data_IF_007905254034
#
_entry.id   IF_007905254034
#
_cell.length_a   1.000
_cell.length_b   1.000
_cell.length_c   1.000
_cell.angle_alpha   90.00
_cell.angle_beta   90.00
_cell.angle_gamma   90.00
#
_symmetry.space_group_name_H-M   'P 1'
#
loop_
_entity.id
_entity.type
_entity.pdbx_description
1 polymer ?
#
# COMPACT_ATOMS: atom_id res chain seq x y z
N UNK A 1 -1.22 39.65 -18.25
CA UNK A 1 -0.95 38.19 -18.15
C UNK A 1 0.79 38.11 -17.39
N UNK A 2 0.44 37.36 -15.99
CA UNK A 2 1.55 37.54 -15.62
C UNK A 2 2.61 36.47 -16.37
N UNK A 3 3.56 36.83 -16.02
CA UNK A 3 5.22 35.74 -16.42
C UNK A 3 5.84 36.05 -15.40
N UNK A 4 5.83 34.33 -15.70
CA UNK A 4 6.73 33.32 -14.64
C UNK A 4 7.41 33.84 -14.33
N UNK A 5 8.51 34.12 -12.44
CA UNK A 5 10.08 33.85 -12.57
C UNK A 5 10.61 32.49 -12.93
N UNK A 6 10.03 31.33 -13.26
CA UNK A 6 10.49 29.79 -13.74
C UNK A 6 10.01 30.11 -14.62
N UNK A 7 11.06 29.27 -15.62
CA UNK A 7 10.97 28.68 -16.84
C UNK A 7 9.66 27.39 -16.48
N UNK A 8 8.97 27.09 -17.46
CA UNK A 8 8.24 25.41 -17.35
C UNK A 8 8.91 24.36 -16.96
N UNK A 9 10.20 24.20 -17.34
CA UNK A 9 10.92 23.13 -17.28
C UNK A 9 11.35 22.95 -15.28
N UNK A 10 11.79 24.26 -14.85
CA UNK A 10 11.88 24.74 -13.49
C UNK A 10 10.94 24.58 -12.87
N UNK A 11 9.67 24.81 -13.28
CA UNK A 11 8.45 24.62 -12.54
C UNK A 11 8.08 23.41 -12.18
N UNK A 12 7.96 22.38 -13.22
CA UNK A 12 7.63 21.32 -12.96
C UNK A 12 8.97 20.41 -12.16
N UNK A 13 10.32 20.68 -12.26
CA UNK A 13 11.41 19.90 -11.67
C UNK A 13 10.45 19.99 -10.07
N UNK A 14 10.60 21.84 -9.55
CA UNK A 14 9.72 22.09 -8.07
C UNK A 14 9.02 21.49 -7.84
N UNK A 15 7.84 21.26 -8.57
CA UNK A 15 6.55 20.40 -8.34
C UNK A 15 6.39 18.89 -8.31
N UNK A 16 8.12 18.43 -8.66
CA UNK A 16 7.89 16.96 -9.06
C UNK A 16 8.01 16.44 -7.87
N UNK A 17 9.05 17.25 -6.52
CA UNK A 17 9.35 16.81 -5.36
C UNK A 17 8.42 16.41 -4.35
N UNK A 18 7.45 17.30 -4.37
CA UNK A 18 6.42 16.96 -3.24
C UNK A 18 5.41 15.65 -3.77
N UNK A 19 5.49 15.78 -5.51
CA UNK A 19 4.82 14.23 -5.52
C UNK A 19 5.74 13.26 -5.82
N UNK A 20 7.06 13.16 -5.49
CA UNK A 20 7.71 11.83 -5.34
C UNK A 20 7.32 11.70 -3.99
N UNK A 21 7.49 12.28 -2.78
CA UNK A 21 7.00 12.31 -1.65
C UNK A 21 5.50 11.55 -1.52
N UNK A 22 4.64 11.82 -2.31
CA UNK A 22 3.44 11.55 -2.34
C UNK A 22 3.29 10.44 -3.09
N UNK A 23 3.93 10.34 -4.46
CA UNK A 23 3.72 8.79 -5.41
C UNK A 23 4.09 7.53 -4.13
N UNK A 24 4.83 7.82 -3.56
CA UNK A 24 5.39 6.76 -2.93
C UNK A 24 4.88 6.15 -2.00
N UNK A 25 3.64 6.87 -1.56
CA UNK A 25 2.70 6.25 -0.48
C UNK A 25 1.96 5.10 -1.07
N UNK A 26 1.13 5.10 -2.31
CA UNK A 26 0.15 4.35 -2.90
C UNK A 26 1.16 3.17 -3.04
N UNK A 27 2.24 3.10 -3.30
CA UNK A 27 2.68 1.32 -3.77
C UNK A 27 3.43 0.93 -1.95
N UNK A 28 3.89 1.96 -1.42
CA UNK A 28 3.97 1.61 0.17
C UNK A 28 2.54 0.57 0.58
N UNK A 29 1.57 1.22 0.83
CA UNK A 29 0.51 0.53 1.38
C UNK A 29 0.03 -0.07 1.01
N UNK A 30 -0.08 -0.48 -0.43
CA UNK A 30 -0.13 -2.11 -1.06
C UNK A 30 1.00 -2.87 -0.27
N UNK A 31 1.63 -2.59 -0.53
CA UNK A 31 3.17 -3.57 -0.02
C UNK A 31 2.82 -4.06 1.10
N UNK A 32 2.13 -2.73 2.10
CA UNK A 32 2.03 -2.99 3.78
C UNK A 32 0.59 -4.23 3.92
N UNK A 33 -0.27 -3.99 3.07
CA UNK A 33 -1.56 -4.24 3.17
C UNK A 33 -1.32 -5.89 2.70
N UNK A 34 -0.26 -6.73 1.26
CA UNK A 34 0.33 -7.58 0.95
C UNK A 34 1.02 -8.39 2.00
N UNK A 35 1.24 -7.80 2.89
CA UNK A 35 2.55 -8.14 4.07
C UNK A 35 1.53 -8.31 5.02
N UNK A 36 0.54 -7.94 5.74
CA UNK A 36 -0.10 -8.36 6.62
C UNK A 36 -1.10 -9.20 6.29
N UNK A 37 -1.79 -9.40 4.91
CA UNK A 37 -2.51 -10.72 4.37
C UNK A 37 -1.24 -11.71 4.48
N UNK A 38 -0.64 -11.68 3.82
CA UNK A 38 0.38 -12.79 4.34
C UNK A 38 1.15 -13.48 5.38
N UNK A 39 1.05 -12.58 6.50
CA UNK A 39 1.18 -13.17 7.64
C UNK A 39 0.16 -13.44 7.98
N UNK A 40 -1.46 -13.17 7.94
CA UNK A 40 -2.44 -13.57 8.48
C UNK A 40 -2.62 -15.31 7.83
N UNK A 41 -2.69 -15.18 6.34
CA UNK A 41 -2.31 -16.70 5.95
C UNK A 41 -1.63 -17.44 6.34
N UNK A 42 -0.41 -17.21 6.47
CA UNK A 42 1.19 -17.56 6.59
C UNK A 42 1.77 -17.30 8.06
N UNK A 43 1.52 -18.41 9.31
CA UNK A 43 1.74 -17.37 10.48
C UNK A 43 3.46 -17.47 10.19
N UNK A 44 3.77 -18.58 9.80
CA UNK A 44 5.80 -19.13 9.38
C UNK A 44 6.21 -18.30 8.52
N UNK A 45 5.91 -17.48 7.65
CA UNK A 45 6.33 -16.80 6.66
C UNK A 45 7.18 -15.51 7.04
N UNK A 46 7.21 -14.63 8.27
CA UNK A 46 8.19 -13.81 8.80
C UNK A 46 9.30 -14.22 9.22
N UNK A 47 9.06 -15.60 9.90
CA UNK A 47 10.46 -16.29 9.84
C UNK A 47 11.61 -16.55 9.26
N UNK A 48 10.84 -16.80 8.05
CA UNK A 48 11.50 -17.25 6.67
C UNK A 48 12.22 -16.04 5.75
N UNK A 49 11.38 -14.44 5.79
CA UNK A 49 12.03 -13.65 5.16
C UNK A 49 13.44 -12.77 6.25
N UNK A 50 14.40 -12.50 5.35
CA UNK A 50 15.46 -11.52 6.08
C UNK A 50 14.93 -9.79 5.74
N UNK A 51 14.18 -9.60 7.35
CA UNK A 51 13.45 -7.99 6.80
C UNK A 51 14.40 -7.14 6.04
N UNK A 52 15.84 -6.54 5.94
CA UNK A 52 16.55 -6.51 5.47
C UNK A 52 16.39 -6.39 3.96
N UNK A 53 16.74 -7.78 3.46
CA UNK A 53 16.04 -7.51 1.74
C UNK A 53 15.08 -7.47 1.54
N UNK A 54 13.94 -7.65 2.01
CA UNK A 54 12.86 -6.88 1.94
C UNK A 54 12.41 -5.70 1.83
N UNK A 55 12.81 -4.54 3.13
CA UNK A 55 12.58 -3.54 3.26
C UNK A 55 13.55 -3.11 2.03
N UNK A 56 14.73 -3.40 1.64
CA UNK A 56 15.74 -2.64 0.40
C UNK A 56 14.86 -3.32 -0.83
N UNK A 57 13.97 -4.36 -1.02
CA UNK A 57 12.74 -4.65 -2.44
C UNK A 57 12.54 -3.85 -2.17
N UNK A 58 11.42 -2.97 -1.24
CA UNK A 58 10.36 -2.19 -1.00
C UNK A 58 10.52 -0.69 -1.33
N UNK A 59 11.70 -0.35 -1.16
CA UNK A 59 12.65 0.97 -0.75
C UNK A 59 12.83 1.18 -2.66
N UNK A 60 13.44 0.49 -3.02
CA UNK A 60 13.97 -0.15 -4.42
C UNK A 60 12.28 0.20 -5.21
N UNK A 61 11.62 -0.59 -5.32
CA UNK A 61 10.56 -0.35 -6.26
C UNK A 61 9.44 0.85 -6.15
N UNK A 62 9.37 1.41 -4.55
CA UNK A 62 9.23 2.95 -4.32
C UNK A 62 9.95 3.70 -5.03
N UNK A 63 11.19 3.68 -4.73
CA UNK A 63 12.31 4.94 -5.76
C UNK A 63 12.13 4.58 -7.07
N UNK A 64 12.03 3.16 -7.99
CA UNK A 64 11.78 3.44 -9.40
C UNK A 64 10.42 3.62 -9.61
N UNK A 65 9.38 3.32 -8.94
CA UNK A 65 8.17 4.04 -9.54
C UNK A 65 7.90 5.42 -9.42
N UNK A 66 8.33 6.22 -8.42
CA UNK A 66 8.43 7.61 -8.21
C UNK A 66 9.30 8.46 -9.39
N UNK A 67 10.36 7.92 -9.63
CA UNK A 67 11.63 7.86 -10.56
C UNK A 67 11.21 8.22 -12.24
N UNK A 68 10.22 7.35 -12.67
CA UNK A 68 9.51 6.68 -13.76
C UNK A 68 8.88 8.05 -13.99
N UNK A 69 7.74 8.61 -13.52
CA UNK A 69 7.05 9.94 -13.43
C UNK A 69 7.87 10.69 -13.98
N UNK A 70 8.57 11.48 -13.15
CA UNK A 70 9.19 12.18 -13.05
C UNK A 70 9.77 12.89 -14.57
N UNK A 71 10.33 11.44 -14.86
CA UNK A 71 11.58 11.06 -15.88
C UNK A 71 10.40 11.09 -17.52
N UNK A 72 9.59 10.37 -17.24
CA UNK A 72 8.08 10.52 -18.42
C UNK A 72 7.78 11.96 -18.61
N UNK A 73 7.79 12.43 -17.81
CA UNK A 73 6.83 13.74 -17.63
C UNK A 73 8.18 14.99 -18.36
N UNK A 74 9.48 14.93 -18.16
CA UNK A 74 9.96 15.81 -18.72
C UNK A 74 10.61 15.82 -20.50
N UNK A 75 10.66 14.34 -20.28
CA UNK A 75 10.67 13.45 -21.94
C UNK A 75 9.44 13.42 -22.74
N UNK A 76 8.63 13.60 -22.25
CA UNK A 76 7.46 13.16 -23.35
C UNK A 76 6.49 14.57 -23.28
N UNK A 77 6.49 15.59 -22.23
CA UNK A 77 5.61 16.71 -22.76
C UNK A 77 6.28 17.51 -23.83
N UNK A 78 5.83 17.84 -24.75
CA UNK A 78 6.14 18.45 -26.07
C UNK A 78 5.65 19.72 -25.87
N UNK A 79 5.80 20.31 -24.25
CA UNK A 79 5.63 21.66 -23.76
C UNK A 79 7.16 22.21 -24.19
N UNK A 80 6.91 23.54 -24.82
CA UNK A 80 8.33 24.19 -25.09
C UNK A 80 9.28 24.57 -23.87
N UNK A 81 10.31 24.13 -23.26
CA UNK A 81 10.75 24.22 -21.93
C UNK A 81 11.25 25.75 -21.49
N UNK A 82 10.86 26.76 -22.50
CA UNK A 82 10.99 28.21 -22.61
C UNK A 82 9.81 28.92 -21.91
N UNK A 83 8.79 28.33 -22.21
CA UNK A 83 7.90 29.04 -21.98
C UNK A 83 7.66 29.20 -20.64
N UNK A 84 7.50 30.88 -20.74
CA UNK A 84 7.19 31.71 -18.83
C UNK A 84 5.26 31.12 -18.97
N UNK A 85 4.45 30.74 -19.43
CA UNK A 85 3.25 30.45 -18.71
C UNK A 85 3.49 29.36 -17.49
N UNK A 86 2.68 29.63 -16.75
CA UNK A 86 2.41 28.73 -15.37
C UNK A 86 1.48 27.60 -16.17
N UNK A 87 2.27 26.56 -15.93
CA UNK A 87 1.32 25.17 -15.87
C UNK A 87 0.49 24.85 -14.86
N UNK A 88 -0.61 25.10 -14.89
CA UNK A 88 -1.72 24.53 -14.21
C UNK A 88 -1.57 23.49 -13.51
N UNK A 89 -1.74 22.86 -11.98
CA UNK A 89 -2.00 21.72 -11.78
C UNK A 89 -3.14 20.60 -12.86
N UNK A 90 -4.28 21.31 -13.67
CA UNK A 90 -4.44 20.29 -14.26
C UNK A 90 -4.00 20.46 -15.73
N UNK A 91 -3.41 21.63 -16.01
CA UNK A 91 -2.30 21.17 -17.41
C UNK A 91 -1.39 19.75 -17.08
N UNK A 92 -0.84 20.06 -15.82
CA UNK A 92 0.34 18.77 -15.73
C UNK A 92 -0.62 17.32 -15.32
N UNK A 93 -1.42 17.43 -14.96
CA UNK A 93 -1.92 16.19 -14.68
C UNK A 93 -3.06 15.29 -15.82
N UNK A 94 -3.66 16.57 -16.50
CA UNK A 94 -4.91 16.27 -17.26
C UNK A 94 -4.21 16.18 -18.71
N UNK A 95 -3.15 16.97 -19.06
CA UNK A 95 -2.54 17.72 -20.70
C UNK A 95 -1.57 16.53 -20.86
N UNK A 96 -1.27 15.44 -21.24
CA UNK A 96 -0.28 14.67 -21.72
C UNK A 96 -0.55 13.45 -21.25
N UNK A 97 0.04 12.29 -22.49
CA UNK A 97 -0.10 10.84 -21.86
C UNK A 97 0.32 10.46 -20.67
N UNK A 98 1.40 11.06 -20.19
CA UNK A 98 1.84 10.54 -19.07
C UNK A 98 1.40 11.23 -17.58
N UNK A 99 1.08 12.18 -17.77
CA UNK A 99 0.11 12.74 -16.55
C UNK A 99 -1.40 11.66 -16.01
N UNK A 100 -2.02 11.52 -17.16
CA UNK A 100 -3.13 10.20 -17.26
C UNK A 100 -2.80 9.28 -16.84
N UNK A 101 -1.60 8.45 -17.57
CA UNK A 101 -1.17 7.52 -16.38
C UNK A 101 -0.96 7.26 -15.41
N UNK A 102 0.09 8.32 -14.91
CA UNK A 102 0.34 8.60 -13.61
C UNK A 102 -1.11 8.73 -12.87
N UNK A 103 -2.02 9.66 -12.96
CA UNK A 103 -2.88 9.21 -11.96
C UNK A 103 -4.06 8.41 -12.10
N UNK A 104 -4.40 6.97 -13.38
CA UNK A 104 -4.56 6.19 -13.49
C UNK A 104 -3.85 5.25 -12.30
N UNK A 105 -3.16 5.17 -12.64
CA UNK A 105 -1.13 4.15 -11.88
C UNK A 105 -1.74 4.59 -10.46
N UNK A 106 -2.06 5.68 -9.79
CA UNK A 106 -1.98 5.99 -8.49
C UNK A 106 -3.52 5.48 -8.44
N UNK A 107 -4.54 5.89 -8.82
CA UNK A 107 -6.17 5.12 -8.68
C UNK A 107 -6.30 3.73 -8.87
N UNK A 108 -5.14 2.83 -9.40
CA UNK A 108 -5.25 1.78 -9.35
C UNK A 108 -4.79 1.09 -8.15
N UNK A 109 -3.74 1.17 -7.92
CA UNK A 109 -2.82 1.47 -6.18
C UNK A 109 -3.41 1.43 -4.98
N UNK A 110 -3.94 2.89 -4.85
CA UNK A 110 -5.05 3.37 -3.86
C UNK A 110 -6.36 2.16 -3.66
N UNK A 111 -6.95 1.92 -4.83
CA UNK A 111 -7.85 0.35 -5.02
C UNK A 111 -7.72 -0.49 -4.63
N UNK A 112 -6.56 -0.93 -4.95
CA UNK A 112 -5.52 -2.30 -4.53
C UNK A 112 -5.34 -2.80 -2.94
N UNK A 113 -4.99 -0.91 -2.87
CA UNK A 113 -4.53 -1.07 -1.38
C UNK A 113 -6.01 -1.32 -0.36
N UNK A 114 -6.83 -0.67 -1.14
CA UNK A 114 -8.42 -0.30 -0.20
C UNK A 114 -8.77 -2.25 0.14
N UNK A 115 -8.92 -2.63 -1.29
CA UNK A 115 -9.38 -3.97 -1.36
C UNK A 115 -8.37 -5.19 -0.56
N UNK A 116 -7.17 -4.67 0.00
CA UNK A 116 -6.09 -6.06 0.42
C UNK A 116 -6.48 -5.54 1.65
N UNK A 117 -6.81 -4.17 2.49
CA UNK A 117 -7.22 -4.00 3.72
C UNK A 117 -8.34 -4.77 4.19
N UNK A 118 -9.60 -4.25 3.55
CA UNK A 118 -10.61 -5.08 3.67
C UNK A 118 -10.92 -6.43 3.89
N UNK A 119 -9.80 -6.67 2.93
CA UNK A 119 -9.74 -8.25 3.05
C UNK A 119 -8.71 -9.22 3.79
N UNK A 120 -7.87 -8.32 4.51
CA UNK A 120 -7.50 -8.34 5.59
C UNK A 120 -8.04 -8.33 6.78
N UNK A 121 -9.05 -7.22 6.97
CA UNK A 121 -10.07 -7.16 7.85
C UNK A 121 -11.01 -8.71 7.93
N UNK A 122 -10.97 -8.94 6.98
CA UNK A 122 -12.28 -10.00 6.92
C UNK A 122 -11.49 -11.27 7.12
N UNK A 123 -10.54 -11.19 7.16
CA UNK A 123 -9.34 -12.74 7.59
C UNK A 123 -9.01 -13.00 8.72
N UNK A 124 -8.73 -11.82 9.44
CA UNK A 124 -8.72 -11.72 11.10
C UNK A 124 -9.81 -11.73 11.72
N UNK A 125 -10.91 -11.35 11.29
CA UNK A 125 -12.06 -11.30 12.02
C UNK A 125 -12.96 -13.21 12.05
N UNK A 126 -12.27 -14.00 10.76
CA UNK A 126 -12.75 -15.27 10.71
C UNK A 126 -11.46 -16.01 11.58
N UNK A 127 -10.19 -15.46 11.27
CA UNK A 127 -9.78 -16.21 11.83
C UNK A 127 -10.23 -16.32 13.67
N UNK A 128 -9.76 -15.05 14.11
CA UNK A 128 -10.38 -14.73 15.37
C UNK A 128 -11.35 -15.19 16.17
N UNK A 129 -12.58 -15.56 15.28
CA UNK A 129 -13.86 -16.09 15.57
C UNK A 129 -13.98 -17.57 15.86
N UNK A 130 -12.82 -18.25 15.01
CA UNK A 130 -12.43 -19.87 15.30
C UNK A 130 -11.76 -20.09 16.09
N UNK A 131 -11.12 -18.86 16.29
CA UNK A 131 -9.85 -19.22 17.83
C UNK A 131 -10.77 -19.10 19.21
N UNK A 132 -11.70 -18.26 19.20
CA UNK A 132 -12.90 -18.17 20.27
C UNK A 132 -13.75 -19.85 20.47
N UNK A 133 -14.14 -19.74 19.20
CA UNK A 133 -14.79 -21.09 18.96
C UNK A 133 -14.10 -22.43 19.49
N UNK A 134 -13.10 -22.12 19.36
CA UNK A 134 -12.44 -23.39 19.53
C UNK A 134 -11.48 -23.58 21.19
N UNK A 135 -11.62 -22.24 22.06
CA UNK A 135 -11.51 -22.22 23.24
C UNK A 135 -12.20 -22.54 24.07
N UNK A 136 -13.88 -22.26 23.21
CA UNK A 136 -14.90 -22.11 24.44
C UNK A 136 -15.23 -23.98 24.27
N UNK A 137 -15.06 -24.45 23.04
CA UNK A 137 -15.45 -26.21 23.04
C UNK A 137 -14.01 -26.68 24.13
N UNK A 138 -12.86 -26.29 23.86
CA UNK A 138 -12.15 -26.94 24.71
C UNK A 138 -12.36 -26.48 26.10
N UNK A 139 -13.00 -25.31 26.79
CA UNK A 139 -13.07 -25.22 28.05
C UNK A 139 -14.97 -26.09 28.79
N UNK A 140 -15.54 -25.82 27.63
CA UNK A 140 -16.77 -27.01 27.91
C UNK A 140 -16.44 -28.44 28.05
N UNK A 141 -15.34 -29.36 27.03
CA UNK A 141 -14.64 -30.11 27.20
C UNK A 141 -14.08 -30.85 28.78
N UNK A 142 -13.15 -29.59 29.32
CA UNK A 142 -12.77 -30.24 30.40
C UNK A 142 -14.19 -29.70 31.66
N UNK A 143 -14.63 -29.05 31.57
CA UNK A 143 -15.84 -28.92 32.59
C UNK A 143 -16.81 -30.17 32.69
N UNK A 144 -16.89 -30.60 30.94
CA UNK A 144 -17.68 -32.39 30.80
C UNK A 144 -16.52 -33.43 31.74
N UNK A 145 -15.50 -33.31 31.13
CA UNK A 145 -14.29 -33.97 32.02
C UNK A 145 -14.43 -34.01 33.59
N UNK A 146 -14.36 -32.50 34.35
CA UNK A 146 -14.19 -32.52 35.74
C UNK A 146 -15.43 -33.37 36.28
N UNK A 147 -16.62 -33.30 35.98
CA UNK A 147 -17.89 -33.56 36.03
C UNK A 147 -17.85 -35.40 35.91
N UNK A 148 -17.12 -35.77 35.46
CA UNK A 148 -17.36 -37.45 34.80
C UNK A 148 -16.16 -37.95 36.13
N UNK A 149 -15.27 -37.29 36.35
CA UNK A 149 -14.36 -37.55 37.83
C UNK A 149 -15.01 -37.69 39.25
N UNK A 150 -15.98 -36.51 38.97
CA UNK A 150 -16.72 -36.53 40.13
C UNK A 150 -17.97 -37.47 40.74
N UNK A 151 -18.48 -37.64 39.87
CA UNK A 151 -18.99 -39.07 39.76
C UNK A 151 -18.89 -39.95 39.84
N UNK A 152 -17.28 -40.72 39.04
CA UNK A 152 -16.84 -41.64 39.48
C UNK A 152 -16.46 -41.78 40.51
N UNK A 153 -15.24 -40.90 41.27
CA UNK A 153 -14.42 -40.93 42.41
C UNK A 153 -14.72 -40.85 43.58
N UNK A 154 -16.42 -40.83 43.77
CA UNK A 154 -17.16 -41.77 44.90
C UNK A 154 -17.27 -43.06 45.27
N UNK A 155 -16.75 -44.08 45.03
CA UNK A 155 -16.75 -45.52 45.56
C UNK A 155 -15.38 -45.81 46.41
#
# INVERSE_FOLDING_TARGET
MGINFLTYSQTVAVFFIPIFAASGIGPLFVFTGLDRMLCVLFPTFPNQIRPRIYLTLISVICALYCAIFPVGFYWFNNIDPDTLVPPTFNDIFSRGTFGTIYTYSCFILYNIAIILYVAVGILVKIKSGKIILNLFKFQLNQLEFSKFIIINGHF
#
